data_IF_907071350832
#
_entry.id   IF_907071350832
#
_cell.length_a   1.000
_cell.length_b   1.000
_cell.length_c   1.000
_cell.angle_alpha   90.00
_cell.angle_beta   90.00
_cell.angle_gamma   90.00
#
_symmetry.space_group_name_H-M   'P 1'
#
loop_
_entity.id
_entity.type
_entity.pdbx_description
1 polymer ?
#
# COMPACT_ATOMS: atom_id res chain seq x y z
N UNK A 1 -79.21 35.34 -173.39
CA UNK A 1 -78.86 34.50 -172.61
C UNK A 1 -78.12 35.99 -171.35
N UNK A 2 -77.66 36.96 -171.40
CA UNK A 2 -77.23 38.14 -170.43
C UNK A 2 -78.47 38.60 -169.49
N UNK A 3 -79.94 38.62 -170.41
CA UNK A 3 -80.85 39.35 -169.42
C UNK A 3 -81.34 38.49 -168.65
N UNK A 4 -81.03 36.72 -168.84
CA UNK A 4 -81.67 36.14 -167.96
C UNK A 4 -81.10 36.49 -166.72
N UNK A 5 -79.62 36.21 -166.66
CA UNK A 5 -78.61 36.32 -165.79
C UNK A 5 -79.02 37.98 -164.90
N UNK A 6 -79.19 38.65 -166.01
CA UNK A 6 -79.29 40.05 -165.07
C UNK A 6 -80.86 39.97 -163.85
N UNK A 7 -81.57 39.25 -164.07
CA UNK A 7 -82.85 39.50 -163.60
C UNK A 7 -82.54 38.07 -162.49
N UNK A 8 -81.68 37.27 -162.38
CA UNK A 8 -81.31 36.21 -161.80
C UNK A 8 -80.56 37.08 -160.54
N UNK A 9 -79.37 37.56 -160.78
CA UNK A 9 -78.55 37.95 -159.56
C UNK A 9 -79.26 39.07 -159.37
N UNK A 10 -79.91 40.01 -160.02
CA UNK A 10 -80.94 41.31 -158.80
C UNK A 10 -81.98 40.51 -158.07
N UNK A 11 -82.45 38.97 -158.50
CA UNK A 11 -83.83 38.54 -157.68
C UNK A 11 -83.03 37.90 -156.66
N UNK A 12 -81.43 37.53 -156.75
CA UNK A 12 -80.31 37.24 -155.70
C UNK A 12 -80.53 38.04 -154.95
N UNK A 13 -80.02 39.20 -155.38
CA UNK A 13 -79.61 40.46 -154.65
C UNK A 13 -80.96 40.89 -153.25
N UNK A 14 -82.03 40.85 -154.23
CA UNK A 14 -83.19 41.55 -153.59
C UNK A 14 -83.89 40.30 -152.04
N UNK A 15 -83.56 38.89 -152.94
CA UNK A 15 -83.53 38.17 -151.79
C UNK A 15 -82.75 37.90 -150.70
N UNK A 16 -81.26 38.22 -151.00
CA UNK A 16 -80.68 38.55 -149.91
C UNK A 16 -80.02 39.70 -149.00
N UNK A 17 -80.81 40.90 -149.72
CA UNK A 17 -81.37 42.07 -148.86
C UNK A 17 -82.38 41.75 -148.05
N UNK A 18 -83.66 41.11 -148.40
CA UNK A 18 -84.65 40.89 -147.53
C UNK A 18 -84.05 39.54 -146.90
N UNK A 19 -83.47 39.05 -146.95
CA UNK A 19 -82.60 38.16 -146.09
C UNK A 19 -82.08 38.60 -145.24
N UNK A 20 -81.39 39.80 -144.90
CA UNK A 20 -80.20 40.66 -144.45
C UNK A 20 -81.20 41.43 -143.36
N UNK A 21 -82.46 41.81 -143.44
CA UNK A 21 -83.70 42.63 -143.02
C UNK A 21 -84.01 41.83 -142.13
N UNK A 22 -84.77 40.46 -142.40
CA UNK A 22 -85.47 39.60 -141.71
C UNK A 22 -84.30 39.04 -140.78
N UNK A 23 -83.29 38.48 -140.62
CA UNK A 23 -82.64 38.11 -140.04
C UNK A 23 -82.11 38.62 -138.34
N UNK A 24 -81.82 40.23 -138.11
CA UNK A 24 -82.15 39.84 -137.25
C UNK A 24 -83.06 40.13 -136.29
N UNK A 25 -84.22 40.35 -136.71
CA UNK A 25 -85.89 40.22 -136.18
C UNK A 25 -86.13 38.72 -135.79
N UNK A 26 -85.83 37.92 -136.50
CA UNK A 26 -85.47 36.71 -136.77
C UNK A 26 -84.88 35.81 -135.33
N UNK A 27 -83.56 36.23 -135.53
CA UNK A 27 -82.57 36.42 -134.27
C UNK A 27 -83.50 36.83 -132.83
N UNK A 28 -83.63 38.09 -132.77
CA UNK A 28 -84.35 38.56 -131.50
C UNK A 28 -85.65 37.76 -131.12
N UNK A 29 -86.25 37.14 -131.96
CA UNK A 29 -87.31 36.56 -131.61
C UNK A 29 -86.95 35.29 -131.39
N UNK A 30 -85.87 34.22 -131.84
CA UNK A 30 -85.05 33.47 -131.53
C UNK A 30 -84.44 33.12 -129.90
N UNK A 31 -84.12 34.27 -129.70
CA UNK A 31 -83.44 34.39 -127.92
C UNK A 31 -84.74 34.82 -127.14
N UNK A 32 -86.18 35.48 -127.88
CA UNK A 32 -86.87 35.71 -126.57
C UNK A 32 -87.26 34.20 -126.63
N UNK A 33 -87.40 33.14 -127.19
CA UNK A 33 -88.27 32.06 -127.44
C UNK A 33 -87.20 30.80 -126.43
N UNK A 34 -86.36 30.92 -127.03
CA UNK A 34 -85.39 30.29 -126.28
C UNK A 34 -84.93 30.39 -124.39
N UNK A 35 -84.96 32.28 -124.16
CA UNK A 35 -85.03 32.31 -122.90
C UNK A 35 -86.38 32.19 -122.35
N UNK A 36 -87.30 32.74 -122.88
CA UNK A 36 -88.69 31.99 -122.06
C UNK A 36 -88.90 30.70 -121.97
N UNK A 37 -88.46 29.73 -122.72
CA UNK A 37 -88.20 28.23 -122.67
C UNK A 37 -87.08 28.05 -121.31
N UNK A 38 -86.14 28.20 -121.08
CA UNK A 38 -85.21 28.23 -120.41
C UNK A 38 -85.57 28.63 -119.08
N UNK A 39 -85.71 30.07 -119.04
CA UNK A 39 -86.97 30.34 -117.55
C UNK A 39 -88.23 29.29 -117.03
N UNK A 40 -88.82 29.01 -118.27
CA UNK A 40 -90.19 28.28 -117.83
C UNK A 40 -89.45 26.57 -117.51
N UNK A 41 -88.13 26.06 -117.72
CA UNK A 41 -88.08 24.81 -117.20
C UNK A 41 -86.80 24.74 -116.24
N UNK A 42 -86.42 25.78 -116.02
CA UNK A 42 -85.82 25.58 -114.96
C UNK A 42 -86.54 26.30 -113.71
N UNK A 43 -86.42 25.66 -112.68
CA UNK A 43 -87.68 26.13 -111.64
C UNK A 43 -87.40 27.60 -111.23
N UNK A 44 -86.12 28.05 -111.08
CA UNK A 44 -85.46 29.17 -110.62
C UNK A 44 -85.34 30.41 -111.07
N UNK A 45 -85.56 31.48 -110.35
CA UNK A 45 -85.74 33.12 -111.35
C UNK A 45 -84.06 33.40 -111.68
N UNK A 46 -83.23 33.89 -112.54
CA UNK A 46 -82.43 34.58 -112.55
C UNK A 46 -81.61 35.36 -110.93
N UNK A 47 -82.33 35.86 -110.16
CA UNK A 47 -82.51 36.16 -108.83
C UNK A 47 -82.21 35.60 -107.83
N UNK A 48 -83.17 34.49 -107.96
CA UNK A 48 -82.79 32.93 -107.44
C UNK A 48 -81.11 32.69 -107.33
N UNK A 49 -80.98 32.45 -108.57
CA UNK A 49 -79.65 31.64 -108.85
C UNK A 49 -78.41 32.34 -108.21
N UNK A 50 -78.55 34.49 -108.36
CA UNK A 50 -77.60 35.10 -107.84
C UNK A 50 -78.07 35.17 -106.11
N UNK A 51 -78.82 35.17 -105.32
CA UNK A 51 -79.01 34.28 -104.23
C UNK A 51 -78.33 32.89 -103.71
N UNK A 52 -78.59 32.20 -104.50
CA UNK A 52 -78.07 30.97 -104.03
C UNK A 52 -76.46 30.90 -104.29
N UNK A 53 -75.85 31.62 -105.56
CA UNK A 53 -74.55 31.64 -105.42
C UNK A 53 -74.00 32.47 -104.74
N UNK A 54 -74.65 33.57 -104.10
CA UNK A 54 -74.18 34.04 -103.06
C UNK A 54 -74.30 33.55 -101.07
N UNK A 55 -75.28 32.64 -101.47
CA UNK A 55 -75.04 31.10 -100.21
C UNK A 55 -74.19 30.31 -100.37
N UNK A 56 -74.01 30.11 -101.60
CA UNK A 56 -72.59 29.23 -101.76
C UNK A 56 -71.46 29.80 -100.91
N UNK A 57 -71.38 31.31 -101.68
CA UNK A 57 -70.41 32.23 -101.20
C UNK A 57 -70.19 32.64 -100.02
N UNK A 58 -71.91 32.64 -98.85
CA UNK A 58 -71.50 32.73 -97.21
C UNK A 58 -71.07 31.38 -97.00
N UNK A 59 -71.49 30.89 -97.34
CA UNK A 59 -71.42 29.27 -96.38
C UNK A 59 -70.27 29.09 -96.29
N UNK A 60 -69.25 29.25 -97.71
CA UNK A 60 -67.90 29.02 -98.17
C UNK A 60 -66.67 29.96 -97.02
N UNK A 61 -67.18 31.24 -97.22
CA UNK A 61 -66.87 32.38 -96.27
C UNK A 61 -67.16 32.03 -94.84
N UNK A 62 -68.32 31.51 -94.25
CA UNK A 62 -67.90 30.99 -92.67
C UNK A 62 -67.40 30.25 -92.59
N UNK A 63 -67.61 28.94 -93.42
CA UNK A 63 -66.46 27.83 -93.15
C UNK A 63 -65.26 27.84 -93.19
N UNK A 64 -64.66 28.80 -93.70
CA UNK A 64 -63.38 28.94 -93.83
C UNK A 64 -63.06 29.89 -92.62
N UNK A 65 -64.03 30.91 -92.21
CA UNK A 65 -63.99 31.88 -91.11
C UNK A 65 -63.83 30.65 -89.86
N UNK A 66 -64.52 29.76 -89.88
CA UNK A 66 -64.64 28.54 -88.66
C UNK A 66 -63.92 27.67 -88.62
N UNK A 67 -62.81 27.16 -89.94
CA UNK A 67 -61.27 26.99 -89.69
C UNK A 67 -60.62 27.33 -89.06
N UNK A 68 -60.34 28.69 -89.63
CA UNK A 68 -59.65 29.88 -89.57
C UNK A 68 -59.78 29.60 -87.73
N UNK A 69 -60.71 30.14 -87.19
CA UNK A 69 -61.10 30.69 -85.57
C UNK A 69 -60.52 28.94 -85.19
N UNK A 70 -60.59 28.02 -85.23
CA UNK A 70 -60.63 26.35 -84.71
C UNK A 70 -58.61 26.54 -84.97
N UNK A 71 -58.28 26.78 -86.10
CA UNK A 71 -57.05 26.57 -85.99
C UNK A 71 -56.26 27.82 -85.22
N UNK A 72 -56.54 29.07 -85.15
CA UNK A 72 -55.91 29.82 -84.16
C UNK A 72 -56.39 28.86 -83.06
N UNK A 73 -57.60 28.82 -82.50
CA UNK A 73 -57.49 28.07 -81.31
C UNK A 73 -56.65 26.37 -80.90
N UNK A 74 -56.50 25.95 -81.68
CA UNK A 74 -55.62 25.33 -81.83
C UNK A 74 -54.04 25.66 -81.51
N UNK A 75 -53.70 26.49 -82.60
CA UNK A 75 -52.44 27.46 -82.04
C UNK A 75 -52.01 27.94 -80.45
N UNK A 76 -53.11 28.66 -80.57
CA UNK A 76 -53.22 29.10 -79.16
C UNK A 76 -53.06 28.47 -78.11
N UNK A 77 -53.74 26.75 -77.92
CA UNK A 77 -53.45 25.63 -76.90
C UNK A 77 -52.18 25.06 -77.28
N UNK A 78 -51.69 24.96 -78.37
CA UNK A 78 -50.33 24.59 -78.72
C UNK A 78 -49.04 25.20 -77.89
N UNK A 79 -49.51 26.35 -78.31
CA UNK A 79 -48.33 27.44 -78.33
C UNK A 79 -48.35 27.06 -76.30
N UNK A 80 -49.70 27.37 -75.39
CA UNK A 80 -49.90 27.14 -73.78
C UNK A 80 -49.16 25.92 -73.37
N UNK A 81 -49.60 24.77 -74.30
CA UNK A 81 -48.77 23.62 -74.54
C UNK A 81 -47.17 23.20 -73.86
N UNK A 82 -46.74 24.09 -75.11
CA UNK A 82 -45.11 23.96 -75.24
C UNK A 82 -45.07 25.13 -73.67
N UNK A 83 -45.18 25.77 -73.45
CA UNK A 83 -45.27 26.80 -72.06
C UNK A 83 -44.84 26.11 -71.61
N UNK A 84 -46.01 24.90 -70.72
CA UNK A 84 -46.22 24.32 -69.97
C UNK A 84 -45.49 23.01 -69.61
N UNK A 85 -44.67 22.32 -71.17
CA UNK A 85 -43.69 21.80 -71.21
C UNK A 85 -42.03 22.34 -70.88
N UNK A 86 -42.08 23.26 -71.24
CA UNK A 86 -41.13 24.08 -70.90
C UNK A 86 -40.69 24.20 -69.23
N UNK A 87 -42.34 24.81 -68.63
CA UNK A 87 -42.02 24.92 -67.10
C UNK A 87 -41.55 23.85 -66.79
N UNK A 88 -42.74 22.08 -66.94
CA UNK A 88 -42.58 20.91 -66.73
C UNK A 88 -40.60 20.38 -66.59
N UNK A 89 -39.78 20.50 -68.02
CA UNK A 89 -38.74 20.29 -68.48
C UNK A 89 -37.64 21.25 -67.50
N UNK A 90 -37.95 22.61 -66.84
CA UNK A 90 -37.18 23.24 -66.13
C UNK A 90 -36.89 22.62 -64.64
N UNK A 91 -38.62 22.41 -64.38
CA UNK A 91 -38.86 21.22 -62.61
C UNK A 91 -38.43 20.13 -62.70
N UNK A 92 -38.14 19.51 -64.27
CA UNK A 92 -37.30 18.45 -63.87
C UNK A 92 -35.72 18.66 -64.11
N UNK A 93 -35.30 19.44 -64.39
CA UNK A 93 -33.96 19.86 -64.19
C UNK A 93 -33.54 19.92 -63.16
N UNK A 94 -34.50 20.85 -62.23
CA UNK A 94 -33.97 21.32 -60.73
C UNK A 94 -33.81 20.26 -60.07
N UNK A 95 -35.08 19.46 -59.88
CA UNK A 95 -35.34 18.38 -59.16
C UNK A 95 -34.17 17.17 -59.34
N UNK A 96 -33.27 17.25 -60.68
CA UNK A 96 -32.54 16.30 -60.98
C UNK A 96 -31.01 17.07 -60.26
N UNK A 97 -30.67 18.64 -60.55
CA UNK A 97 -29.86 18.67 -59.61
C UNK A 97 -29.84 18.55 -58.26
N UNK A 98 -31.19 18.40 -57.52
CA UNK A 98 -31.35 18.78 -56.15
C UNK A 98 -30.99 17.04 -56.23
N UNK A 99 -31.17 16.19 -56.91
CA UNK A 99 -30.69 14.74 -56.26
C UNK A 99 -29.84 14.65 -56.65
N UNK A 100 -28.62 14.94 -57.49
CA UNK A 100 -27.36 15.03 -57.87
C UNK A 100 -27.07 15.44 -56.39
N UNK A 101 -26.90 16.94 -55.64
CA UNK A 101 -26.45 17.16 -55.08
C UNK A 101 -26.54 16.36 -53.54
N UNK A 102 -27.62 15.51 -53.65
CA UNK A 102 -27.97 14.55 -52.35
C UNK A 102 -27.44 13.69 -52.28
N UNK A 103 -27.23 13.22 -53.80
CA UNK A 103 -26.57 11.75 -53.56
C UNK A 103 -25.05 12.03 -53.63
N UNK A 104 -24.35 12.92 -54.02
CA UNK A 104 -23.13 13.78 -53.81
C UNK A 104 -22.72 13.55 -51.86
N UNK A 105 -23.92 14.38 -51.70
CA UNK A 105 -24.16 14.03 -49.80
C UNK A 105 -23.71 13.13 -49.36
N UNK A 106 -24.76 12.37 -49.83
CA UNK A 106 -25.07 10.52 -48.95
C UNK A 106 -23.51 9.62 -49.20
N UNK A 107 -23.25 10.13 -50.73
CA UNK A 107 -21.45 9.18 -50.99
C UNK A 107 -20.25 9.55 -49.97
N UNK A 108 -20.58 11.37 -50.12
CA UNK A 108 -19.56 12.03 -48.85
C UNK A 108 -20.07 11.37 -47.45
N UNK A 109 -21.39 10.77 -46.88
CA UNK A 109 -21.75 10.74 -45.40
C UNK A 109 -21.47 8.97 -45.40
N UNK A 110 -21.34 8.45 -46.48
CA UNK A 110 -21.20 7.33 -46.25
C UNK A 110 -19.68 6.56 -46.31
N UNK A 111 -19.36 7.37 -47.16
CA UNK A 111 -17.33 7.60 -47.12
C UNK A 111 -16.88 7.45 -45.44
N UNK A 112 -17.41 8.65 -45.08
CA UNK A 112 -17.35 9.29 -43.56
C UNK A 112 -17.54 8.36 -41.96
N UNK A 113 -18.69 7.20 -42.37
CA UNK A 113 -19.06 6.43 -42.07
C UNK A 113 -18.25 4.90 -42.02
N UNK A 114 -17.63 4.73 -42.86
CA UNK A 114 -16.40 3.84 -43.48
C UNK A 114 -15.80 4.09 -42.89
N UNK A 115 -15.37 4.82 -42.61
CA UNK A 115 -13.53 5.70 -41.74
C UNK A 115 -14.26 5.75 -41.12
N UNK A 116 -14.66 6.42 -40.05
CA UNK A 116 -15.43 6.13 -38.61
C UNK A 116 -15.54 4.85 -38.12
N UNK A 117 -16.30 3.82 -39.02
CA UNK A 117 -16.08 2.41 -38.29
C UNK A 117 -14.67 1.98 -38.06
N UNK A 118 -13.83 1.80 -39.47
CA UNK A 118 -12.41 1.25 -39.62
C UNK A 118 -12.10 2.21 -38.12
N UNK A 119 -11.86 3.20 -37.72
CA UNK A 119 -11.57 4.22 -36.89
C UNK A 119 -12.12 3.33 -35.02
N UNK A 120 -13.02 2.48 -35.42
CA UNK A 120 -13.73 2.13 -33.95
C UNK A 120 -12.92 0.87 -34.04
N UNK A 121 -12.83 0.21 -35.09
CA UNK A 121 -12.80 -1.52 -35.13
C UNK A 121 -10.50 -1.78 -34.67
N UNK A 122 -10.35 -0.05 -35.06
CA UNK A 122 -8.76 0.10 -34.67
C UNK A 122 -9.04 0.11 -32.84
N UNK A 123 -9.69 1.09 -32.98
CA UNK A 123 -9.50 1.57 -31.33
C UNK A 123 -10.33 0.31 -30.15
N UNK A 124 -11.17 -0.65 -30.74
CA UNK A 124 -11.32 -1.51 -29.92
C UNK A 124 -10.60 -2.65 -30.16
N UNK A 125 -9.55 -3.19 -31.03
CA UNK A 125 -8.57 -3.91 -31.23
C UNK A 125 -7.95 -3.52 -30.62
N UNK A 126 -7.09 -2.06 -30.14
CA UNK A 126 -6.09 -1.14 -29.29
C UNK A 126 -6.87 -1.69 -27.95
N UNK A 127 -7.60 -1.59 -27.56
CA UNK A 127 -8.40 -1.66 -26.07
C UNK A 127 -8.30 -2.97 -25.83
N UNK A 128 -8.69 -4.04 -26.86
CA UNK A 128 -8.52 -5.32 -26.41
C UNK A 128 -7.10 -5.58 -26.11
N UNK A 129 -6.02 -5.50 -26.55
CA UNK A 129 -4.32 -5.35 -26.84
C UNK A 129 -3.99 -4.65 -25.09
N UNK A 130 -4.63 -3.42 -24.86
CA UNK A 130 -4.69 -3.20 -23.84
C UNK A 130 -5.08 -3.24 -22.57
N UNK A 131 -6.12 -4.38 -22.83
CA UNK A 131 -6.79 -5.11 -21.72
C UNK A 131 -6.01 -6.31 -21.36
N UNK A 132 -6.03 -6.82 -22.39
CA UNK A 132 -4.40 -8.61 -22.23
C UNK A 132 -3.50 -7.97 -21.34
N UNK A 133 -3.33 -6.88 -21.72
CA UNK A 133 -1.89 -6.39 -21.26
C UNK A 133 -1.87 -6.06 -19.54
N UNK A 134 -3.18 -5.42 -19.54
CA UNK A 134 -3.47 -5.20 -18.15
C UNK A 134 -3.37 -6.37 -17.40
N UNK A 135 -4.11 -7.24 -18.24
CA UNK A 135 -4.42 -8.93 -17.61
C UNK A 135 -3.47 -9.30 -17.11
N UNK A 136 -2.42 -9.70 -18.02
CA UNK A 136 -1.12 -9.86 -17.77
C UNK A 136 -0.01 -9.44 -16.32
N UNK A 137 -0.03 -8.23 -16.61
CA UNK A 137 0.34 -6.91 -15.35
C UNK A 137 -0.04 -7.73 -13.51
N UNK A 138 -1.50 -8.02 -14.11
CA UNK A 138 -2.91 -7.56 -13.13
C UNK A 138 -2.03 -9.59 -12.51
N UNK A 139 -1.86 -10.62 -13.38
CA UNK A 139 -1.90 -11.80 -13.11
C UNK A 139 -0.04 -11.86 -12.41
N UNK A 140 0.65 -11.10 -13.06
CA UNK A 140 2.35 -10.93 -12.67
C UNK A 140 2.11 -10.06 -11.31
N UNK A 141 1.40 -9.04 -10.70
CA UNK A 141 1.60 -8.54 -9.36
C UNK A 141 0.67 -9.22 -8.52
N UNK A 142 -0.07 -10.33 -8.76
CA UNK A 142 -0.87 -11.36 -8.19
C UNK A 142 0.11 -12.69 -7.69
N UNK A 143 0.76 -12.90 -8.60
CA UNK A 143 2.15 -13.74 -8.59
C UNK A 143 3.25 -13.21 -7.41
N UNK A 144 3.44 -11.89 -7.59
CA UNK A 144 4.49 -11.34 -7.02
C UNK A 144 3.74 -11.14 -5.30
N UNK A 145 2.76 -10.54 -5.02
CA UNK A 145 1.97 -10.78 -4.06
C UNK A 145 1.92 -12.10 -3.54
N UNK A 146 1.84 -13.36 -3.96
CA UNK A 146 2.17 -14.76 -3.27
C UNK A 146 3.62 -14.69 -2.78
N UNK A 147 4.22 -14.45 -3.85
CA UNK A 147 5.92 -14.68 -3.35
C UNK A 147 6.26 -14.24 -2.25
N UNK A 148 5.88 -12.58 -1.84
CA UNK A 148 5.88 -12.11 -0.84
C UNK A 148 5.67 -12.20 0.27
N UNK A 149 4.35 -13.12 0.24
CA UNK A 149 3.59 -13.41 1.38
C UNK A 149 4.44 -14.95 1.62
N UNK A 150 4.73 -15.67 0.58
CA UNK A 150 5.44 -16.77 1.23
C UNK A 150 6.97 -16.34 1.71
N UNK A 151 7.60 -15.43 1.25
CA UNK A 151 8.49 -14.72 1.42
C UNK A 151 8.82 -14.44 3.44
N UNK A 152 7.46 -13.45 3.46
CA UNK A 152 7.28 -13.01 4.75
C UNK A 152 6.93 -13.84 5.64
N UNK A 153 5.88 -14.97 5.48
CA UNK A 153 6.40 -16.43 6.23
C UNK A 153 7.32 -16.96 6.31
N UNK A 154 8.36 -17.01 5.97
CA UNK A 154 9.69 -17.92 5.90
C UNK A 154 10.53 -16.68 6.81
N UNK A 155 10.56 -15.72 6.60
CA UNK A 155 11.10 -14.61 7.20
C UNK A 155 10.60 -14.51 9.00
N UNK A 156 9.15 -14.47 9.13
CA UNK A 156 8.96 -15.14 10.68
C UNK A 156 9.11 -15.84 11.24
N UNK A 157 9.12 -17.27 10.28
CA UNK A 157 9.64 -18.37 11.12
C UNK A 157 10.94 -18.32 11.49
N UNK A 158 12.00 -18.10 10.26
CA UNK A 158 14.04 -17.53 10.75
C UNK A 158 13.50 -16.96 11.45
N UNK A 159 13.20 -15.61 11.97
CA UNK A 159 12.88 -14.66 13.08
C UNK A 159 12.46 -15.45 14.21
N UNK A 160 11.54 -16.31 14.99
CA UNK A 160 10.72 -17.22 15.88
C UNK A 160 12.24 -18.18 16.06
N UNK A 161 12.56 -19.12 14.81
CA UNK A 161 13.46 -19.87 15.00
C UNK A 161 14.52 -19.27 16.11
N UNK A 162 15.26 -17.74 15.49
CA UNK A 162 16.37 -17.30 15.96
C UNK A 162 15.73 -17.12 17.02
N UNK A 163 14.95 -16.40 17.72
CA UNK A 163 14.70 -15.61 18.86
C UNK A 163 14.36 -16.94 19.50
N UNK A 164 13.80 -17.98 19.60
CA UNK A 164 14.20 -19.20 20.08
C UNK A 164 15.28 -19.93 20.61
N UNK A 165 16.03 -19.79 19.67
CA UNK A 165 17.58 -20.34 19.63
C UNK A 165 18.20 -19.43 20.68
N UNK A 166 18.18 -17.59 20.39
CA UNK A 166 18.70 -17.27 21.48
C UNK A 166 18.07 -17.11 23.22
N UNK A 167 17.08 -17.60 22.83
CA UNK A 167 16.23 -17.89 24.45
C UNK A 167 17.07 -19.23 25.05
N UNK A 168 17.06 -19.75 24.09
CA UNK A 168 17.86 -21.82 24.70
C UNK A 168 19.36 -21.11 24.98
N UNK A 169 20.19 -19.97 24.32
CA UNK A 169 21.52 -19.56 24.60
C UNK A 169 21.90 -19.12 25.90
N UNK A 170 20.82 -17.80 26.22
CA UNK A 170 20.34 -17.72 27.48
C UNK A 170 20.14 -18.15 28.74
N UNK A 171 19.41 -19.56 28.19
CA UNK A 171 19.18 -20.64 29.38
C UNK A 171 20.30 -21.65 29.31
N UNK A 172 20.94 -21.55 28.47
CA UNK A 172 22.20 -21.75 28.90
C UNK A 172 23.06 -21.92 29.62
N UNK A 173 23.76 -20.20 29.13
CA UNK A 173 24.36 -19.58 29.64
C UNK A 173 24.05 -19.00 31.35
N UNK A 174 22.86 -19.35 31.66
CA UNK A 174 22.68 -19.35 33.36
C UNK A 174 22.46 -20.53 33.60
N UNK A 175 22.44 -21.82 32.89
CA UNK A 175 22.62 -23.23 33.40
C UNK A 175 24.61 -23.26 33.61
N UNK A 176 25.35 -22.74 32.44
CA UNK A 176 26.91 -23.22 32.85
C UNK A 176 27.11 -21.80 34.12
N UNK A 177 26.71 -20.70 34.04
CA UNK A 177 26.69 -19.91 35.28
C UNK A 177 26.32 -20.42 36.60
N UNK A 178 25.10 -21.29 36.74
CA UNK A 178 25.02 -21.94 38.02
C UNK A 178 25.90 -23.23 38.05
N UNK A 179 26.53 -23.66 36.85
CA UNK A 179 27.85 -24.84 37.29
C UNK A 179 29.01 -24.26 37.54
N UNK A 180 28.79 -22.98 37.68
CA UNK A 180 30.08 -22.85 37.55
C UNK A 180 30.60 -21.82 38.77
N UNK A 181 29.31 -21.43 39.36
CA UNK A 181 28.63 -21.12 41.02
C UNK A 181 29.36 -22.07 41.78
N UNK A 182 28.08 -23.62 41.37
CA UNK A 182 28.49 -24.94 42.37
C UNK A 182 30.20 -25.44 41.85
N UNK A 183 30.69 -24.97 41.12
CA UNK A 183 32.20 -25.52 40.72
C UNK A 183 33.20 -25.01 41.87
N UNK A 184 32.67 -23.35 42.17
CA UNK A 184 33.54 -22.84 42.87
C UNK A 184 33.11 -22.82 44.00
N UNK A 185 32.13 -22.88 44.50
CA UNK A 185 31.33 -23.78 45.94
C UNK A 185 32.29 -24.81 46.37
N UNK A 186 32.35 -25.90 45.56
CA UNK A 186 33.33 -26.96 45.58
C UNK A 186 34.18 -26.93 45.95
N UNK A 187 34.97 -25.85 45.12
CA UNK A 187 36.49 -25.77 44.80
C UNK A 187 36.84 -25.01 46.58
N UNK A 188 36.03 -23.94 46.67
CA UNK A 188 36.04 -23.65 48.28
C UNK A 188 35.65 -24.40 49.38
N UNK A 189 35.02 -25.34 49.40
CA UNK A 189 34.92 -26.30 50.20
C UNK A 189 35.65 -27.58 50.17
N UNK A 190 36.61 -27.75 48.69
CA UNK A 190 37.87 -28.46 49.19
C UNK A 190 39.18 -28.01 49.70
N UNK A 191 38.74 -26.70 49.31
CA UNK A 191 40.37 -26.04 49.60
C UNK A 191 39.95 -25.70 51.60
N UNK A 192 38.70 -25.53 51.99
CA UNK A 192 38.53 -25.82 53.12
C UNK A 192 38.42 -26.97 53.74
N UNK A 193 38.20 -28.14 53.09
CA UNK A 193 38.56 -29.95 53.47
C UNK A 193 40.03 -29.88 53.49
N UNK A 194 41.00 -29.81 52.49
CA UNK A 194 42.05 -29.24 52.60
C UNK A 194 42.77 -28.90 53.72
N UNK A 195 42.50 -27.39 54.47
CA UNK A 195 42.92 -27.13 55.57
C UNK A 195 42.64 -27.48 56.72
N UNK A 196 41.29 -28.19 56.82
CA UNK A 196 40.94 -28.56 57.79
C UNK A 196 41.49 -30.45 57.96
N UNK A 197 42.08 -30.62 56.81
CA UNK A 197 42.68 -31.75 56.71
C UNK A 197 44.30 -31.68 57.15
N UNK A 198 44.83 -30.96 57.20
CA UNK A 198 46.35 -30.13 57.22
C UNK A 198 45.87 -29.77 58.83
N UNK A 199 44.89 -28.93 58.89
CA UNK A 199 45.38 -29.07 60.84
C UNK A 199 45.08 -29.76 61.51
N UNK A 200 43.96 -31.15 61.59
CA UNK A 200 43.79 -32.39 61.85
C UNK A 200 45.41 -33.47 61.66
N UNK A 201 46.01 -33.59 60.43
CA UNK A 201 47.29 -33.97 60.27
C UNK A 201 48.35 -33.14 61.35
N UNK A 202 48.06 -31.88 61.78
CA UNK A 202 49.21 -31.39 62.66
C UNK A 202 48.93 -31.17 63.87
N UNK A 203 47.78 -31.51 64.30
CA UNK A 203 46.96 -31.85 65.55
C UNK A 203 47.18 -32.80 66.01
N UNK A 204 47.05 -34.53 65.30
CA UNK A 204 47.67 -35.99 65.38
C UNK A 204 48.81 -35.63 65.56
N UNK A 205 49.50 -34.80 64.38
CA UNK A 205 51.15 -34.95 65.06
C UNK A 205 51.33 -34.28 66.21
N UNK A 206 51.00 -33.25 66.77
CA UNK A 206 51.27 -32.46 68.23
C UNK A 206 50.98 -33.73 68.95
N UNK A 207 49.86 -34.02 68.87
CA UNK A 207 49.41 -34.84 69.96
C UNK A 207 50.01 -37.02 70.14
N UNK A 208 51.00 -36.90 68.54
CA UNK A 208 51.72 -37.91 68.63
C UNK A 208 52.69 -37.65 69.50
N UNK A 209 53.44 -36.66 69.37
CA UNK A 209 54.48 -35.88 69.82
C UNK A 209 54.14 -36.03 71.33
N UNK A 210 53.01 -35.13 72.14
CA UNK A 210 53.37 -35.22 73.05
C UNK A 210 52.29 -36.98 74.20
N UNK A 211 51.96 -37.66 73.39
CA UNK A 211 52.25 -39.04 73.71
C UNK A 211 53.25 -39.87 73.57
N UNK A 212 54.40 -39.28 72.64
CA UNK A 212 55.30 -40.12 72.49
C UNK A 212 56.80 -38.98 74.06
N UNK A 213 55.75 -37.85 74.13
CA UNK A 213 56.74 -37.25 75.75
C UNK A 213 56.28 -37.98 76.65
N UNK A 214 55.12 -38.06 76.66
CA UNK A 214 54.80 -39.03 78.14
C UNK A 214 55.12 -40.18 78.11
N UNK A 215 55.05 -40.74 76.79
CA UNK A 215 55.30 -42.14 77.24
C UNK A 215 56.85 -42.19 77.74
N UNK A 216 57.75 -41.26 77.02
CA UNK A 216 58.95 -41.22 77.85
C UNK A 216 59.25 -40.29 79.51
N UNK A 217 58.44 -39.51 79.98
CA UNK A 217 57.93 -39.67 80.87
C UNK A 217 57.66 -40.82 81.94
N UNK A 218 56.76 -41.72 81.16
CA UNK A 218 55.85 -42.82 82.01
C UNK A 218 56.94 -43.73 81.93
N UNK A 219 58.34 -43.91 80.84
CA UNK A 219 59.42 -44.69 80.87
C UNK A 219 60.30 -44.07 81.86
N UNK A 220 60.58 -43.18 81.88
CA UNK A 220 62.11 -42.15 83.27
C UNK A 220 60.55 -42.35 84.35
N UNK A 221 59.93 -42.19 84.54
CA UNK A 221 59.11 -43.16 85.78
C UNK A 221 58.95 -44.07 86.37
N UNK A 222 58.70 -45.20 85.38
CA UNK A 222 58.98 -46.38 85.72
C UNK A 222 60.68 -46.90 85.65
N UNK A 223 61.62 -46.62 85.24
CA UNK A 223 62.58 -46.35 85.58
C UNK A 223 63.35 -45.82 86.99
N UNK A 224 62.52 -44.52 87.35
CA UNK A 224 62.67 -44.13 88.56
C UNK A 224 62.33 -45.28 89.67
N UNK A 225 61.23 -46.35 89.50
CA UNK A 225 60.48 -46.99 90.53
C UNK A 225 61.23 -48.02 90.32
N UNK A 226 61.61 -48.51 89.31
CA UNK A 226 62.67 -49.35 89.05
C UNK A 226 64.63 -48.88 89.95
N UNK A 227 65.02 -48.23 90.08
CA UNK A 227 65.55 -47.64 91.15
C UNK A 227 65.05 -47.71 92.41
N UNK A 228 63.83 -46.98 92.68
CA UNK A 228 63.23 -46.95 93.69
C UNK A 228 63.50 -48.38 94.43
N UNK A 229 62.60 -49.54 93.67
CA UNK A 229 62.45 -50.79 94.20
C UNK A 229 63.69 -51.43 94.02
N UNK A 230 64.87 -50.66 93.82
CA UNK A 230 66.16 -51.35 93.74
C UNK A 230 66.94 -50.96 94.85
N UNK A 231 66.93 -49.66 95.43
CA UNK A 231 67.21 -48.79 96.37
C UNK A 231 66.24 -49.76 97.74
N UNK A 232 64.93 -49.86 97.26
CA UNK A 232 64.72 -50.49 98.26
C UNK A 232 64.64 -52.07 99.09
N UNK A 233 65.10 -53.27 97.67
CA UNK A 233 65.68 -54.21 98.00
C UNK A 233 66.98 -54.56 98.62
N UNK A 234 67.88 -52.91 98.35
CA UNK A 234 69.29 -52.98 99.10
C UNK A 234 68.85 -52.46 100.26
N UNK A 235 68.17 -51.98 100.58
CA UNK A 235 67.69 -51.25 101.65
C UNK A 235 66.92 -52.54 103.05
N UNK A 236 66.39 -53.37 102.26
CA UNK A 236 65.81 -54.84 102.64
C UNK A 236 66.66 -55.55 103.05
N UNK A 237 67.67 -55.57 101.92
CA UNK A 237 68.85 -56.46 102.31
C UNK A 237 70.02 -55.72 103.06
N UNK A 238 69.76 -54.31 103.35
CA UNK A 238 70.70 -54.27 104.41
C UNK A 238 69.84 -53.97 105.84
N UNK A 239 68.91 -54.45 105.88
CA UNK A 239 68.14 -54.70 106.74
C UNK A 239 68.36 -56.22 107.09
N UNK A 240 68.13 -57.05 106.45
CA UNK A 240 68.13 -58.51 106.43
C UNK A 240 69.51 -59.08 106.71
N UNK A 241 70.45 -58.07 106.17
CA UNK A 241 71.87 -57.93 107.39
C UNK A 241 72.41 -57.54 108.60
N UNK A 242 71.25 -56.40 109.19
CA UNK A 242 71.75 -56.16 110.22
C UNK A 242 70.63 -56.94 111.18
N UNK A 243 69.59 -57.50 110.16
CA UNK A 243 68.50 -58.70 110.94
C UNK A 243 69.49 -59.88 111.49
N UNK A 244 70.15 -60.25 110.63
CA UNK A 244 71.25 -60.97 110.35
C UNK A 244 72.30 -61.02 111.58
N UNK A 245 72.87 -59.58 111.75
CA UNK A 245 73.60 -58.93 112.81
C UNK A 245 72.80 -59.13 114.28
N UNK A 246 71.47 -58.21 114.40
CA UNK A 246 71.08 -57.88 115.51
C UNK A 246 70.35 -59.92 115.66
N UNK A 247 70.29 -60.73 114.95
CA UNK A 247 69.93 -62.23 115.61
C UNK A 247 71.18 -62.75 116.48
N UNK A 248 72.66 -62.13 115.69
CA UNK A 248 73.51 -62.72 116.57
C UNK A 248 74.34 -61.85 117.51
N UNK A 249 73.26 -60.99 117.84
CA UNK A 249 73.57 -59.88 118.98
C UNK A 249 71.99 -60.13 120.01
N UNK A 250 71.28 -60.30 118.98
CA UNK A 250 70.08 -61.24 120.57
C UNK A 250 69.91 -62.10 121.30
N UNK A 251 71.33 -62.80 120.61
CA UNK A 251 71.77 -64.11 121.71
C UNK A 251 73.10 -63.40 122.88
N UNK A 252 73.20 -62.26 122.87
CA UNK A 252 73.82 -61.28 123.88
C UNK A 252 73.18 -59.73 124.51
N UNK A 253 72.24 -60.21 125.15
CA UNK A 253 71.51 -59.18 126.03
C UNK A 253 70.25 -58.39 126.06
N UNK A 254 69.20 -58.78 126.44
CA UNK A 254 68.28 -58.36 126.85
C UNK A 254 67.69 -57.13 127.37
N UNK A 255 66.74 -56.80 126.88
CA UNK A 255 65.84 -55.97 127.38
C UNK A 255 66.43 -54.18 126.98
N UNK A 256 65.14 -53.00 126.91
CA UNK A 256 63.78 -53.32 127.22
C UNK A 256 63.01 -52.06 126.44
N UNK A 257 61.82 -51.67 125.70
CA UNK A 257 60.92 -50.47 126.25
C UNK A 257 60.75 -49.29 125.16
N UNK A 258 59.71 -49.49 124.22
CA UNK A 258 58.76 -48.65 124.00
C UNK A 258 59.08 -46.81 124.13
N UNK A 259 58.68 -46.02 123.37
CA UNK A 259 57.33 -46.02 122.34
C UNK A 259 57.44 -44.32 122.06
N UNK A 260 56.69 -44.17 120.85
CA UNK A 260 55.93 -42.60 120.57
C UNK A 260 57.26 -41.33 119.99
N UNK A 261 56.39 -40.60 118.99
CA UNK A 261 54.96 -40.63 117.31
C UNK A 261 55.31 -39.20 117.35
N UNK A 262 54.51 -39.19 116.17
CA UNK A 262 54.09 -38.05 115.03
C UNK A 262 54.11 -36.68 115.97
N UNK A 263 54.56 -35.32 114.48
CA UNK A 263 54.59 -34.42 114.44
C UNK A 263 54.30 -33.93 112.83
N UNK A 264 52.81 -33.17 112.85
CA UNK A 264 52.83 -32.79 110.86
C UNK A 264 52.75 -31.25 111.52
N UNK A 265 52.96 -30.68 110.20
CA UNK A 265 53.00 -29.36 109.86
C UNK A 265 52.31 -28.17 110.66
N UNK A 266 53.29 -27.17 109.51
CA UNK A 266 51.96 -26.15 109.28
C UNK A 266 52.86 -24.98 108.76
N UNK A 267 52.75 -23.88 107.56
CA UNK A 267 53.07 -22.37 107.15
C UNK A 267 52.94 -22.74 105.18
N UNK A 268 52.15 -21.75 104.66
CA UNK A 268 51.79 -20.39 104.82
C UNK A 268 50.97 -19.86 103.58
N UNK A 269 49.56 -19.62 103.50
CA UNK A 269 48.93 -18.71 102.37
C UNK A 269 48.22 -18.17 102.94
N UNK A 270 48.22 -16.76 102.15
CA UNK A 270 47.79 -16.33 100.79
C UNK A 270 48.14 -14.85 101.01
N UNK A 271 48.86 -13.77 99.93
CA UNK A 271 48.85 -12.28 99.86
C UNK A 271 48.71 -12.10 98.11
N UNK A 272 48.62 -12.87 97.33
CA UNK A 272 48.61 -13.00 96.21
C UNK A 272 47.49 -12.97 94.96
N UNK A 273 46.18 -12.42 95.39
CA UNK A 273 45.19 -12.61 94.90
C UNK A 273 44.18 -11.41 94.28
N UNK A 274 44.76 -10.62 94.71
CA UNK A 274 44.19 -9.03 94.88
C UNK A 274 45.10 -7.97 93.26
N UNK A 275 46.32 -8.17 93.37
CA UNK A 275 46.75 -7.44 92.01
C UNK A 275 46.88 -8.10 90.42
N UNK A 276 46.07 -9.51 90.62
CA UNK A 276 45.78 -10.15 88.91
C UNK A 276 44.45 -9.68 88.33
N UNK A 277 43.62 -9.63 89.68
CA UNK A 277 41.99 -9.26 89.52
C UNK A 277 42.25 -7.85 88.38
N UNK A 278 42.99 -6.89 89.41
CA UNK A 278 42.95 -5.50 88.40
C UNK A 278 43.97 -5.45 87.21
N UNK A 279 45.02 -6.08 87.35
CA UNK A 279 45.78 -6.22 85.74
C UNK A 279 44.53 -7.16 84.76
N UNK A 280 43.68 -7.68 85.09
CA UNK A 280 42.33 -8.04 83.92
C UNK A 280 41.22 -7.27 83.94
N UNK A 281 41.21 -6.92 84.91
CA UNK A 281 39.87 -5.35 84.84
C UNK A 281 40.66 -3.99 83.60
N UNK A 282 41.69 -4.14 83.63
CA UNK A 282 42.76 -2.77 83.13
C UNK A 282 42.88 -3.24 81.76
N UNK A 283 42.64 -4.94 81.42
CA UNK A 283 43.13 -5.27 80.45
C UNK A 283 42.06 -5.31 79.47
N UNK A 284 40.57 -5.46 80.28
CA UNK A 284 39.29 -5.67 79.59
C UNK A 284 38.74 -4.22 78.85
N UNK A 285 39.01 -3.13 80.42
CA UNK A 285 38.74 -1.94 79.58
C UNK A 285 39.63 -1.27 78.57
N UNK A 286 40.95 -1.79 78.38
CA UNK A 286 41.78 -1.30 77.50
C UNK A 286 40.83 -1.75 75.79
N UNK A 287 40.64 -3.19 75.91
CA UNK A 287 40.02 -3.90 74.85
C UNK A 287 38.59 -3.56 74.30
N UNK A 288 37.63 -2.94 75.21
CA UNK A 288 36.77 -2.22 74.90
C UNK A 288 36.61 -0.79 74.98
N UNK A 289 37.46 -0.31 75.15
CA UNK A 289 37.96 1.26 74.50
C UNK A 289 38.19 1.00 73.21
N UNK A 290 39.49 0.04 72.74
CA UNK A 290 39.74 -0.29 71.07
C UNK A 290 38.22 -0.14 70.11
N UNK A 291 37.40 -1.49 71.26
CA UNK A 291 36.11 -1.90 70.24
C UNK A 291 35.22 -0.65 70.14
N UNK A 292 35.17 0.19 71.07
CA UNK A 292 34.60 1.61 70.77
C UNK A 292 34.63 2.24 70.06
N UNK A 293 36.14 2.77 69.81
CA UNK A 293 37.09 3.29 69.03
C UNK A 293 37.09 2.72 67.42
N UNK A 294 36.91 1.35 67.03
CA UNK A 294 36.73 0.41 65.98
C UNK A 294 35.04 0.71 65.42
N UNK A 295 34.35 0.86 66.18
CA UNK A 295 32.88 1.27 66.40
C UNK A 295 32.48 2.55 65.58
N UNK A 296 33.29 3.51 65.97
CA UNK A 296 33.08 4.94 65.70
C UNK A 296 33.28 5.03 64.14
N UNK A 297 35.00 4.62 63.99
CA UNK A 297 35.23 4.42 62.72
C UNK A 297 34.71 3.82 61.65
N UNK A 298 33.98 2.88 61.50
CA UNK A 298 32.59 1.91 61.22
C UNK A 298 31.75 2.33 61.04
N UNK A 299 31.30 3.43 62.14
CA UNK A 299 30.15 4.53 61.36
C UNK A 299 30.52 5.37 61.00
N UNK A 300 31.41 6.16 60.66
CA UNK A 300 32.40 7.29 60.02
C UNK A 300 32.13 6.77 58.55
N UNK A 301 32.76 5.52 58.58
CA UNK A 301 32.91 4.88 57.00
C UNK A 301 31.40 4.97 56.31
N UNK A 302 30.67 4.16 57.01
CA UNK A 302 28.92 3.98 56.83
C UNK A 302 28.37 4.96 56.56
N UNK A 303 28.45 6.04 57.24
CA UNK A 303 28.26 7.66 56.84
C UNK A 303 28.75 7.84 55.77
N UNK A 304 29.75 8.04 55.25
CA UNK A 304 30.72 8.25 54.44
C UNK A 304 30.17 7.48 53.17
N UNK A 305 30.22 6.16 53.36
CA UNK A 305 29.57 4.96 52.14
C UNK A 305 28.21 5.57 51.64
N UNK A 306 27.65 5.80 53.16
CA UNK A 306 25.91 6.27 52.78
C UNK A 306 26.03 7.81 51.75
N UNK A 307 27.03 8.40 52.06
CA UNK A 307 27.01 10.26 51.06
C UNK A 307 27.81 9.79 49.89
N UNK A 308 28.05 8.94 49.64
CA UNK A 308 28.73 7.92 48.22
C UNK A 308 27.82 7.32 47.58
N UNK A 309 27.08 6.87 48.39
CA UNK A 309 25.45 5.88 47.74
C UNK A 309 24.88 6.35 47.19
N UNK A 310 24.56 7.78 47.98
CA UNK A 310 23.27 9.00 48.10
C UNK A 310 23.42 9.46 46.43
N UNK A 311 22.87 8.75 45.46
CA UNK A 311 22.73 8.91 43.71
C UNK A 311 21.43 10.52 44.04
N UNK A 312 22.59 11.89 43.69
CA UNK A 312 21.76 12.98 43.38
C UNK A 312 20.68 12.48 42.15
N UNK A 313 19.34 13.14 41.79
CA UNK A 313 18.46 12.88 41.12
C UNK A 313 19.54 13.57 39.80
N UNK A 314 19.34 12.70 38.60
CA UNK A 314 20.39 13.07 37.63
C UNK A 314 19.55 14.16 36.69
N UNK A 315 20.32 15.73 36.80
CA UNK A 315 19.69 15.92 35.08
C UNK A 315 20.61 15.52 34.02
N UNK A 316 19.23 14.91 33.16
CA UNK A 316 19.74 14.42 32.22
C UNK A 316 20.92 14.85 31.01
N UNK A 317 21.59 13.82 30.89
CA UNK A 317 22.80 14.10 29.82
C UNK A 317 22.60 14.67 28.52
N UNK A 318 23.40 14.79 27.90
CA UNK A 318 23.46 15.53 26.69
C UNK A 318 22.81 14.70 25.57
N UNK A 319 23.64 13.35 25.79
CA UNK A 319 23.00 12.44 24.50
C UNK A 319 21.56 11.93 24.71
N UNK A 320 20.92 11.88 25.85
CA UNK A 320 19.47 11.12 26.04
C UNK A 320 18.80 12.62 25.53
N UNK A 321 19.41 14.19 25.72
CA UNK A 321 18.09 15.30 24.87
C UNK A 321 18.57 14.71 23.70
N UNK A 322 19.21 15.00 22.80
CA UNK A 322 19.19 14.66 21.66
C UNK A 322 18.85 13.18 21.23
N UNK A 323 18.49 12.08 21.66
CA UNK A 323 17.57 11.12 21.32
C UNK A 323 16.06 11.33 21.86
N UNK A 324 16.21 12.05 22.69
CA UNK A 324 14.54 12.50 23.25
C UNK A 324 14.13 13.18 21.77
N UNK A 325 15.06 14.55 21.27
CA UNK A 325 14.32 15.50 20.39
C UNK A 325 14.50 14.33 18.91
N UNK A 326 15.27 13.38 18.52
CA UNK A 326 15.24 12.33 17.65
C UNK A 326 14.01 11.80 17.70
N UNK A 327 13.19 11.09 18.69
CA UNK A 327 12.24 10.35 19.14
C UNK A 327 11.29 11.32 18.86
N UNK A 328 11.14 12.54 19.26
CA UNK A 328 10.15 13.45 19.39
C UNK A 328 9.60 13.88 17.89
N UNK A 329 11.10 14.26 16.61
CA UNK A 329 10.74 14.59 15.68
C UNK A 329 10.22 13.46 14.64
N UNK A 330 10.89 12.18 15.03
CA UNK A 330 10.44 10.99 14.19
C UNK A 330 8.65 10.80 14.29
N UNK A 331 8.40 10.65 15.78
CA UNK A 331 7.00 10.70 16.21
C UNK A 331 5.98 11.77 15.72
N UNK A 332 6.93 13.29 15.63
CA UNK A 332 6.05 14.62 14.82
C UNK A 332 5.34 14.13 13.21
N UNK A 333 6.98 13.67 12.80
CA UNK A 333 6.59 13.06 11.39
C UNK A 333 5.77 11.88 10.95
N UNK A 334 5.72 10.94 11.75
CA UNK A 334 4.57 9.96 11.76
C UNK A 334 3.66 10.73 11.86
N UNK A 335 3.29 11.43 12.65
CA UNK A 335 1.68 11.76 13.14
C UNK A 335 1.47 12.92 11.74
N UNK A 336 2.38 13.70 11.17
CA UNK A 336 2.28 14.05 9.89
C UNK A 336 1.41 13.85 8.92
N UNK A 337 2.37 12.18 8.23
CA UNK A 337 2.00 10.72 7.44
C UNK A 337 0.55 10.53 7.96
N UNK A 338 0.30 10.16 9.12
CA UNK A 338 -1.00 9.23 9.22
C UNK A 338 -2.07 10.05 9.23
N UNK A 339 -2.08 11.67 10.23
CA UNK A 339 -2.77 12.92 9.37
C UNK A 339 -2.97 13.00 8.05
N UNK A 340 -2.22 13.24 6.85
CA UNK A 340 -2.30 13.47 5.72
C UNK A 340 -2.85 11.81 5.20
N UNK A 341 -2.73 10.42 5.48
CA UNK A 341 -3.32 9.81 5.20
C UNK A 341 -4.81 9.49 5.50
N UNK A 342 -5.23 10.04 6.62
CA UNK A 342 -6.58 10.31 7.11
C UNK A 342 -7.25 11.39 6.52
N UNK A 343 -6.62 12.40 5.89
CA UNK A 343 -7.29 13.82 5.43
C UNK A 343 -7.85 13.01 3.81
N UNK A 344 -6.21 12.72 3.30
CA UNK A 344 -7.03 11.77 1.56
C UNK A 344 -8.27 10.77 1.81
N UNK A 345 -8.47 10.02 2.86
CA UNK A 345 -9.21 9.13 3.05
C UNK A 345 -10.94 10.00 3.60
N UNK A 346 -10.82 11.29 4.25
CA UNK A 346 -12.04 11.49 4.38
C UNK A 346 -12.39 12.61 2.89
N UNK A 347 -11.48 12.95 2.89
CA UNK A 347 -12.29 14.32 1.45
C UNK A 347 -12.42 15.35 1.90
N UNK A 348 -12.63 16.46 0.63
CA UNK A 348 -11.93 17.59 0.73
C UNK A 348 -12.81 18.36 1.75
N UNK A 349 -13.78 17.92 2.13
CA UNK A 349 -15.09 18.50 3.54
C UNK A 349 -14.93 17.93 4.75
N UNK A 350 -13.74 17.47 5.09
CA UNK A 350 -13.21 16.81 6.19
C UNK A 350 -12.71 17.65 7.40
N UNK A 351 -13.23 17.57 8.76
CA UNK A 351 -12.90 18.64 9.79
C UNK A 351 -11.15 18.99 9.95
N UNK A 352 -10.45 17.71 9.24
CA UNK A 352 -9.11 17.76 9.20
C UNK A 352 -8.72 19.08 8.05
N UNK A 353 -9.15 19.10 6.95
CA UNK A 353 -8.64 19.97 5.77
C UNK A 353 -9.37 21.63 6.55
N UNK A 354 -10.40 21.46 6.99
CA UNK A 354 -11.16 22.95 7.58
C UNK A 354 -9.99 23.25 8.62
N UNK A 355 -9.55 22.41 9.54
CA UNK A 355 -8.39 22.96 10.75
C UNK A 355 -7.00 23.09 10.07
N UNK A 356 -6.69 22.47 9.12
CA UNK A 356 -5.41 23.22 8.32
C UNK A 356 -5.73 24.07 7.41
N UNK A 357 -6.41 24.86 7.31
CA UNK A 357 -6.95 25.45 6.51
C UNK A 357 -7.38 27.19 7.61
N UNK A 358 -7.16 26.55 8.29
CA UNK A 358 -7.34 28.00 9.45
C UNK A 358 -5.85 28.00 10.31
N UNK A 359 -5.58 29.25 9.82
CA UNK A 359 -4.52 30.12 10.38
C UNK A 359 -3.96 30.08 11.59
N UNK A 360 -2.90 29.14 11.60
CA UNK A 360 -2.91 28.95 13.43
C UNK A 360 -1.48 30.11 13.26
N UNK A 361 -1.70 31.36 13.96
CA UNK A 361 -0.71 32.58 14.37
C UNK A 361 0.65 31.76 14.63
N UNK A 362 1.23 32.71 14.26
CA UNK A 362 2.96 32.54 14.24
C UNK A 362 2.90 32.56 16.00
N UNK A 363 3.16 30.99 16.34
CA UNK A 363 3.70 30.66 17.82
C UNK A 363 5.46 31.07 17.54
N UNK A 364 5.98 32.21 18.05
CA UNK A 364 7.26 32.34 18.19
C UNK A 364 8.21 31.14 18.79
N UNK A 365 8.61 30.30 18.20
CA UNK A 365 9.49 28.91 18.87
C UNK A 365 9.94 28.17 17.49
N UNK A 366 11.43 27.74 17.61
CA UNK A 366 12.21 27.59 16.16
C UNK A 366 11.57 26.12 15.87
N UNK A 367 10.42 25.38 16.47
CA UNK A 367 10.13 23.78 16.09
C UNK A 367 9.15 24.07 14.73
N UNK A 368 8.93 23.68 13.56
CA UNK A 368 7.93 23.55 13.06
C UNK A 368 6.79 22.73 13.23
N UNK A 369 5.76 23.10 13.26
CA UNK A 369 4.71 22.85 13.70
C UNK A 369 3.83 21.57 12.94
N UNK A 370 2.93 20.75 13.49
CA UNK A 370 2.41 19.93 13.16
C UNK A 370 1.51 20.11 11.58
N UNK A 371 1.17 21.12 11.85
CA UNK A 371 -0.20 21.49 10.84
C UNK A 371 0.78 21.37 9.48
N UNK A 372 1.85 22.90 9.64
CA UNK A 372 2.84 23.06 8.67
C UNK A 372 3.74 21.76 7.80
N UNK A 373 3.93 20.61 8.67
CA UNK A 373 4.52 19.33 8.66
C UNK A 373 3.74 18.80 7.14
N UNK A 374 2.54 18.81 7.61
CA UNK A 374 1.11 18.05 7.06
C UNK A 374 0.65 18.87 5.29
N UNK A 375 1.15 20.60 5.86
CA UNK A 375 0.84 21.25 4.23
C UNK A 375 2.05 21.07 3.70
N UNK A 376 3.44 20.58 4.10
CA UNK A 376 4.72 20.50 3.45
C UNK A 376 4.44 19.19 2.48
N UNK A 377 4.10 18.13 2.95
CA UNK A 377 3.21 16.80 2.63
C UNK A 377 2.68 16.98 1.78
N UNK A 378 1.69 17.31 1.55
CA UNK A 378 0.49 17.73 0.99
C UNK A 378 1.01 18.43 -0.52
N UNK A 379 1.78 19.65 -0.33
CA UNK A 379 2.43 20.11 -1.52
C UNK A 379 3.44 19.33 -2.35
N UNK A 380 4.09 18.64 -1.70
CA UNK A 380 5.20 17.78 -1.96
C UNK A 380 4.12 16.54 -2.72
N UNK A 381 2.82 16.20 -2.65
CA UNK A 381 2.30 14.65 -2.91
C UNK A 381 1.38 15.71 -3.97
N UNK A 382 1.18 16.58 -4.57
CA UNK A 382 0.48 17.37 -5.74
C UNK A 382 1.26 17.91 -6.60
N UNK A 383 3.15 17.80 -6.15
CA UNK A 383 3.83 18.26 -7.21
C UNK A 383 4.22 17.16 -8.13
N UNK A 384 4.50 15.81 -7.45
CA UNK A 384 4.40 14.52 -8.46
C UNK A 384 2.97 14.33 -8.80
#
# INVERSE_FOLDING_TARGET
MIQSILFFVLGFLCAGFIAVLITPVAWRRAVNLTRKRIEGSMPLTPSEIQAEKDRIRAEAAMSIRRLEMKAESLQAKNASQLVDVGRAQEQVKKLAAERDAKLKAHDALAVRVGALTADLTKRDEELKRLGERLAEIEGSSTMSAEELEKLGRMYDEASFSSSSRQIELVARESELERLTSELSKLKAQRKEADLQGKAMALETRTAREALTAEKKRASDLARKVETLTATLADRDDRLERRERELARLRDASKGNVSVDTVSQASALASVEADADIDRRLAKLSADRERLEERLTTLARENKRLKTENSVPALPNGPGEVDENARLREQMNELAAHVVNLAAKLDGPDSPIAKALAAETGEGAGRTISLADRVRALQTATSAD
#
